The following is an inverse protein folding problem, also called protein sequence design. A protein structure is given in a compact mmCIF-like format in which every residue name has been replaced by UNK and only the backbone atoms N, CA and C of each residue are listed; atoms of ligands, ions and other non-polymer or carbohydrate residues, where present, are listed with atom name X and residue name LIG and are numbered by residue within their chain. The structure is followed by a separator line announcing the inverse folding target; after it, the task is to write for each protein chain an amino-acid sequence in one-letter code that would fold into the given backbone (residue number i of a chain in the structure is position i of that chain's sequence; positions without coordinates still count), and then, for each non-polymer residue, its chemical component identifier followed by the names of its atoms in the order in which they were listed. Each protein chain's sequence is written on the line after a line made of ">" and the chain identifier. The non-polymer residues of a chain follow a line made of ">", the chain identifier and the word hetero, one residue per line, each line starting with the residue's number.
data_IF_122509603695
#
_entry.id   IF_122509603695
#
_cell.length_a   1.000
_cell.length_b   1.000
_cell.length_c   1.000
_cell.angle_alpha   90.00
_cell.angle_beta   90.00
_cell.angle_gamma   90.00
#
_symmetry.space_group_name_H-M   'P 1'
#
loop_
_entity.id
_entity.type
_entity.pdbx_description
1 polymer ?
#
# COMPACT_ATOMS: atom_id res chain seq x y z
N UNK A 1 20.22 -0.17 44.84
CA UNK A 1 19.19 -2.01 43.86
C UNK A 1 19.11 -1.36 42.27
N UNK A 2 19.79 -1.46 41.53
CA UNK A 2 19.66 -1.14 40.06
C UNK A 2 18.49 -1.83 39.70
N UNK A 3 17.98 -0.82 38.86
CA UNK A 3 17.31 -1.71 37.16
C UNK A 3 17.03 -0.84 36.39
N UNK A 4 17.95 -0.71 35.37
CA UNK A 4 18.14 -0.17 33.93
C UNK A 4 17.04 -0.54 33.52
N UNK A 5 16.35 1.13 32.67
CA UNK A 5 15.55 0.28 31.39
C UNK A 5 16.50 1.00 30.50
N UNK A 6 16.80 -0.20 29.58
CA UNK A 6 17.63 -0.12 28.23
C UNK A 6 16.38 0.77 27.21
N UNK A 7 17.12 1.83 26.98
CA UNK A 7 16.70 2.70 25.83
C UNK A 7 16.71 1.94 24.50
N UNK A 8 15.92 1.74 23.79
CA UNK A 8 15.94 1.19 22.45
C UNK A 8 15.91 2.62 21.77
N UNK A 9 16.87 2.11 21.23
CA UNK A 9 17.36 3.77 20.40
C UNK A 9 16.39 3.38 18.77
N UNK A 10 15.48 4.55 19.34
CA UNK A 10 15.02 5.09 17.65
C UNK A 10 15.61 5.47 16.87
N UNK A 11 15.35 5.08 15.22
CA UNK A 11 16.33 5.14 14.13
C UNK A 11 15.55 6.83 14.04
N UNK A 12 15.40 7.75 13.67
CA UNK A 12 14.70 9.07 13.11
C UNK A 12 15.49 8.91 11.34
N UNK A 13 14.18 8.87 10.46
CA UNK A 13 14.66 9.55 9.27
C UNK A 13 15.91 10.44 8.95
N UNK A 14 16.63 10.49 8.91
CA UNK A 14 17.98 11.56 8.91
C UNK A 14 19.14 10.69 7.97
N UNK A 15 19.61 11.53 6.82
CA UNK A 15 20.55 11.00 6.07
C UNK A 15 21.49 9.91 6.93
N UNK A 16 21.73 8.60 6.41
CA UNK A 16 22.50 8.03 7.56
C UNK A 16 23.90 8.82 7.18
N UNK A 17 24.92 9.14 8.18
CA UNK A 17 26.38 9.63 8.31
C UNK A 17 26.88 8.32 7.53
N UNK A 18 27.62 8.85 6.72
CA UNK A 18 28.89 7.90 5.88
C UNK A 18 29.71 7.07 7.28
N UNK A 19 29.47 7.39 8.41
CA UNK A 19 30.47 7.15 9.25
C UNK A 19 30.74 6.20 10.14
N UNK A 20 29.14 5.19 9.96
CA UNK A 20 28.78 3.88 10.12
C UNK A 20 29.75 2.59 10.16
N UNK A 21 29.79 2.67 8.74
CA UNK A 21 30.21 1.01 8.18
C UNK A 21 31.72 1.38 8.01
N UNK A 22 32.34 0.79 8.99
CA UNK A 22 33.83 0.47 9.26
C UNK A 22 33.86 -0.83 9.20
N UNK A 23 34.34 -1.24 8.30
CA UNK A 23 34.49 -3.09 8.31
C UNK A 23 33.36 -3.64 8.07
N UNK A 24 32.09 -3.05 7.73
CA UNK A 24 30.56 -3.69 7.32
C UNK A 24 30.96 -4.53 6.20
N UNK A 25 30.20 -5.37 5.70
CA UNK A 25 29.87 -5.82 4.52
C UNK A 25 28.26 -5.20 4.25
N UNK A 26 28.55 -4.34 2.79
CA UNK A 26 27.22 -3.63 1.99
C UNK A 26 26.87 -4.58 0.84
N UNK A 27 25.57 -5.12 0.95
CA UNK A 27 25.46 -5.90 -1.02
C UNK A 27 23.94 -5.50 -1.01
N UNK A 28 23.78 -5.63 -2.56
CA UNK A 28 22.32 -5.39 -3.62
C UNK A 28 22.11 -6.39 -3.91
N UNK A 29 20.78 -6.96 -3.75
CA UNK A 29 20.04 -7.93 -3.71
C UNK A 29 18.72 -7.86 -4.98
N UNK A 30 19.35 -8.49 -6.18
CA UNK A 30 18.14 -8.42 -7.48
C UNK A 30 17.36 -9.61 -7.16
N UNK A 31 16.04 -10.04 -6.70
CA UNK A 31 15.62 -11.02 -6.64
C UNK A 31 14.48 -11.52 -7.35
N UNK A 32 14.92 -12.71 -7.76
CA UNK A 32 14.02 -13.10 -9.02
C UNK A 32 13.70 -14.29 -8.57
N UNK A 33 12.45 -15.18 -9.08
CA UNK A 33 11.77 -16.26 -8.94
C UNK A 33 12.37 -17.99 -8.49
N UNK A 34 13.81 -17.76 -9.61
CA UNK A 34 14.60 -18.67 -9.19
C UNK A 34 16.15 -18.77 -8.53
N UNK A 35 16.39 -17.55 -8.71
CA UNK A 35 17.81 -17.19 -8.36
C UNK A 35 17.85 -15.56 -7.35
N UNK A 36 18.38 -15.08 -7.03
CA UNK A 36 18.76 -13.86 -6.26
C UNK A 36 20.39 -13.24 -6.90
N UNK A 37 20.68 -12.37 -7.77
CA UNK A 37 21.48 -12.09 -8.35
C UNK A 37 22.16 -10.92 -6.81
N UNK A 38 23.54 -11.63 -6.41
CA UNK A 38 24.22 -10.73 -4.93
C UNK A 38 25.07 -9.87 -5.96
N UNK A 39 25.88 -8.52 -5.27
CA UNK A 39 26.68 -7.81 -5.54
C UNK A 39 27.02 -7.02 -4.05
N UNK A 40 28.51 -7.94 -3.81
CA UNK A 40 28.75 -7.48 -2.05
C UNK A 40 30.24 -6.51 -2.77
N UNK A 41 29.75 -5.74 -1.71
CA UNK A 41 31.78 -5.06 -0.96
C UNK A 41 31.84 -5.24 0.17
N UNK A 42 32.96 -5.66 0.55
CA UNK A 42 33.20 -5.57 1.53
C UNK A 42 34.25 -4.07 1.80
N UNK A 43 33.37 -3.36 3.20
CA UNK A 43 34.06 -1.80 3.13
C UNK A 43 35.27 -2.18 3.83
N UNK A 44 35.90 -2.77 4.73
CA UNK A 44 37.25 -3.09 5.30
C UNK A 44 38.36 -3.70 4.16
N UNK A 45 38.25 -4.58 3.56
CA UNK A 45 39.18 -4.94 2.54
C UNK A 45 39.21 -3.79 1.33
N UNK A 46 37.66 -3.76 0.70
CA UNK A 46 37.54 -3.15 -0.61
C UNK A 46 37.27 -4.61 -1.80
N UNK A 47 36.92 -5.69 -1.02
CA UNK A 47 36.83 -6.73 -2.07
C UNK A 47 35.49 -6.51 -2.70
N UNK A 48 35.19 -6.99 -3.75
CA UNK A 48 34.11 -6.89 -4.03
C UNK A 48 34.04 -8.58 -4.78
N UNK A 49 32.54 -9.03 -4.56
CA UNK A 49 32.31 -10.13 -4.71
C UNK A 49 31.17 -10.39 -5.39
N UNK A 50 30.95 -10.88 -6.62
CA UNK A 50 29.62 -11.12 -6.82
C UNK A 50 29.58 -12.73 -7.31
N UNK A 51 27.89 -12.82 -7.59
CA UNK A 51 27.28 -13.99 -7.78
C UNK A 51 25.81 -14.57 -7.75
N UNK A 52 25.52 -15.55 -7.67
CA UNK A 52 23.95 -15.73 -7.39
C UNK A 52 24.05 -16.78 -6.00
N UNK A 53 22.89 -16.96 -5.78
CA UNK A 53 21.99 -17.76 -4.89
C UNK A 53 20.47 -17.98 -4.94
N UNK A 54 20.26 -19.50 -4.36
CA UNK A 54 18.86 -19.94 -4.96
C UNK A 54 17.75 -18.61 -4.38
N UNK A 55 16.40 -18.69 -4.78
CA UNK A 55 15.83 -17.49 -4.22
C UNK A 55 14.99 -18.37 -3.08
N UNK A 56 15.63 -18.70 -2.02
CA UNK A 56 15.08 -19.70 -0.94
C UNK A 56 15.87 -19.28 0.35
N UNK A 57 14.86 -18.68 1.24
CA UNK A 57 15.32 -18.10 2.85
C UNK A 57 16.52 -18.85 3.58
N UNK A 58 16.87 -20.38 3.15
CA UNK A 58 17.68 -21.05 3.61
C UNK A 58 19.32 -20.17 2.94
N UNK A 59 19.70 -19.96 1.67
CA UNK A 59 20.54 -19.90 0.98
C UNK A 59 20.88 -18.43 1.47
N UNK A 60 19.68 -17.12 1.63
CA UNK A 60 19.92 -15.60 2.15
C UNK A 60 20.31 -16.14 3.29
N UNK A 61 20.19 -17.03 4.46
CA UNK A 61 20.90 -16.63 5.64
C UNK A 61 21.91 -17.49 5.29
N UNK A 62 22.42 -18.84 4.93
CA UNK A 62 23.81 -18.74 4.74
C UNK A 62 24.61 -17.75 4.05
N UNK A 63 24.09 -17.36 2.91
CA UNK A 63 25.09 -16.55 2.53
C UNK A 63 25.13 -15.08 3.90
N UNK A 64 24.35 -15.09 4.73
CA UNK A 64 24.75 -13.75 5.70
C UNK A 64 25.52 -14.47 6.60
N UNK A 65 25.46 -15.72 6.67
CA UNK A 65 25.79 -16.11 7.96
C UNK A 65 27.72 -16.61 7.68
N UNK A 66 27.86 -16.26 6.27
CA UNK A 66 29.58 -16.71 6.11
C UNK A 66 30.17 -15.26 6.21
N UNK A 67 29.26 -14.34 6.48
CA UNK A 67 29.81 -13.01 7.33
C UNK A 67 29.84 -12.86 8.80
N UNK A 68 29.42 -14.13 9.34
CA UNK A 68 29.60 -14.24 10.78
C UNK A 68 30.51 -13.35 11.90
N UNK A 69 30.05 -12.55 13.02
CA UNK A 69 30.79 -11.70 13.69
C UNK A 69 31.08 -10.14 13.01
N UNK A 70 30.08 -9.78 11.68
CA UNK A 70 30.42 -8.58 10.85
C UNK A 70 28.93 -7.87 11.07
N UNK A 71 28.87 -6.75 10.85
CA UNK A 71 27.62 -6.27 10.20
C UNK A 71 27.31 -6.45 8.44
N UNK A 72 26.12 -6.88 8.53
CA UNK A 72 25.78 -7.14 7.34
C UNK A 72 24.24 -6.30 6.95
N UNK A 73 24.71 -5.45 5.62
CA UNK A 73 23.67 -4.79 5.54
C UNK A 73 23.06 -4.97 3.50
N UNK A 74 22.09 -5.67 3.66
CA UNK A 74 21.15 -6.05 2.25
C UNK A 74 20.50 -5.44 2.19
N UNK A 75 20.81 -4.39 0.63
CA UNK A 75 19.65 -3.90 0.12
C UNK A 75 19.13 -4.51 -0.94
N UNK A 76 17.70 -4.19 -1.25
CA UNK A 76 16.59 -5.32 -1.97
C UNK A 76 15.48 -4.43 -2.64
N UNK A 77 14.99 -4.49 -3.80
CA UNK A 77 13.66 -3.17 -4.30
C UNK A 77 12.45 -3.89 -3.88
N UNK A 78 11.76 -3.38 -3.27
CA UNK A 78 10.30 -3.61 -2.92
C UNK A 78 9.51 -3.90 -3.98
N UNK A 79 10.05 -5.27 -4.73
CA UNK A 79 9.27 -6.36 -5.38
C UNK A 79 9.15 -7.72 -4.81
N UNK A 80 8.15 -8.58 -5.61
CA UNK A 80 7.65 -9.62 -5.67
C UNK A 80 9.05 -10.70 -4.77
N UNK A 81 8.91 -11.21 -3.71
CA UNK A 81 9.64 -11.69 -2.72
C UNK A 81 11.13 -10.74 -1.76
N UNK A 82 10.48 -9.49 -2.17
CA UNK A 82 11.65 -8.32 -0.48
C UNK A 82 11.22 -9.33 0.73
N UNK A 83 9.72 -9.82 0.63
CA UNK A 83 9.49 -9.89 2.35
C UNK A 83 10.29 -11.37 3.09
N UNK A 84 10.45 -12.28 2.17
CA UNK A 84 11.63 -13.81 2.55
C UNK A 84 12.42 -13.01 2.60
N UNK A 85 13.32 -12.50 1.68
CA UNK A 85 14.65 -11.81 2.00
C UNK A 85 15.14 -11.44 3.21
N UNK A 86 14.29 -10.26 3.15
CA UNK A 86 14.50 -9.57 4.44
C UNK A 86 14.01 -10.19 5.80
N UNK A 87 13.16 -11.26 5.51
CA UNK A 87 13.25 -11.77 7.01
C UNK A 87 14.38 -12.76 7.18
N UNK A 88 14.90 -13.28 6.10
CA UNK A 88 15.97 -14.12 5.99
C UNK A 88 17.35 -13.56 6.59
N UNK A 89 17.66 -12.35 5.61
CA UNK A 89 18.71 -11.53 6.27
C UNK A 89 18.55 -11.30 8.12
N UNK A 90 17.40 -10.42 8.34
CA UNK A 90 17.23 -10.29 9.80
C UNK A 90 17.45 -11.36 10.67
N UNK A 91 16.76 -13.09 10.37
CA UNK A 91 17.09 -13.55 11.11
C UNK A 91 18.44 -14.25 11.19
N UNK A 92 19.00 -14.39 10.24
CA UNK A 92 20.48 -14.45 10.01
C UNK A 92 21.64 -13.49 10.81
N UNK A 93 20.65 -12.42 11.66
CA UNK A 93 21.59 -11.30 12.32
C UNK A 93 22.04 -9.70 11.19
N UNK A 94 21.29 -9.62 10.30
CA UNK A 94 21.85 -8.63 9.17
C UNK A 94 21.06 -7.37 9.08
N UNK A 95 20.98 -6.94 8.39
CA UNK A 95 20.55 -5.41 8.33
C UNK A 95 19.47 -5.30 6.87
N UNK A 96 18.51 -5.66 6.93
CA UNK A 96 17.62 -5.59 5.55
C UNK A 96 16.80 -3.76 5.61
N UNK A 97 17.66 -3.55 4.27
CA UNK A 97 17.12 -2.37 3.84
C UNK A 97 16.59 -2.72 2.23
N UNK A 98 14.88 -1.80 2.37
CA UNK A 98 14.20 -1.97 1.25
C UNK A 98 14.12 -0.66 0.60
N UNK A 99 14.42 -0.74 -1.33
CA UNK A 99 14.34 0.24 -1.79
C UNK A 99 12.97 0.55 -2.43
N UNK A 100 12.68 2.08 -2.34
CA UNK A 100 11.40 2.72 -3.16
C UNK A 100 12.46 2.42 -4.50
N UNK A 101 11.28 1.47 -5.98
CA UNK A 101 11.35 1.17 -6.74
C UNK A 101 11.31 2.45 -7.78
N UNK A 102 10.23 3.70 -7.29
CA UNK A 102 10.43 4.92 -8.07
C UNK A 102 11.30 5.65 -7.95
N UNK A 103 12.08 6.11 -6.89
CA UNK A 103 13.30 7.12 -6.23
C UNK A 103 14.29 6.22 -6.61
N UNK A 104 14.33 4.99 -6.77
CA UNK A 104 15.52 4.47 -7.09
C UNK A 104 15.71 4.61 -8.33
N UNK A 105 14.37 4.43 -9.36
CA UNK A 105 14.84 4.46 -10.76
C UNK A 105 15.35 5.74 -11.00
N UNK A 106 14.20 6.63 -10.53
CA UNK A 106 14.57 8.31 -10.48
C UNK A 106 16.37 8.37 -10.71
N UNK A 107 16.87 8.04 -9.74
CA UNK A 107 17.95 8.47 -9.29
C UNK A 107 19.22 8.03 -10.53
N UNK A 108 18.85 6.95 -11.21
CA UNK A 108 19.46 6.46 -12.24
C UNK A 108 19.40 7.27 -13.54
N UNK A 109 18.47 7.90 -13.81
CA UNK A 109 18.38 8.97 -14.97
C UNK A 109 18.59 8.36 -15.65
N UNK A 110 18.22 9.17 -17.36
CA UNK A 110 17.32 8.94 -18.29
C UNK A 110 18.32 8.10 -19.55
N UNK A 111 19.23 7.13 -19.10
CA UNK A 111 20.37 7.07 -19.87
C UNK A 111 19.79 5.50 -19.83
N UNK A 112 19.65 5.14 -20.92
CA UNK A 112 19.57 3.30 -20.97
C UNK A 112 20.90 2.57 -21.30
N UNK A 113 21.54 2.35 -20.07
CA UNK A 113 21.67 1.04 -20.06
C UNK A 113 21.48 0.18 -20.49
N UNK A 114 21.68 -1.27 -21.29
CA UNK A 114 20.87 -2.98 -21.07
C UNK A 114 20.72 -2.78 -19.32
N UNK A 115 20.11 -3.10 -18.80
CA UNK A 115 19.15 -3.76 -17.99
C UNK A 115 19.44 -5.29 -17.72
N UNK A 116 20.32 -5.43 -16.93
CA UNK A 116 20.22 -6.76 -16.63
C UNK A 116 20.64 -6.77 -14.93
N UNK A 117 20.82 -7.93 -14.40
CA UNK A 117 19.81 -8.33 -13.65
C UNK A 117 21.53 -8.10 -12.11
N UNK A 118 22.87 -7.61 -12.78
CA UNK A 118 24.28 -7.55 -12.27
C UNK A 118 24.08 -6.31 -12.14
N UNK A 119 23.95 -5.42 -12.71
CA UNK A 119 23.69 -4.18 -13.18
C UNK A 119 22.62 -3.22 -11.84
N UNK A 120 21.77 -4.03 -11.79
CA UNK A 120 20.45 -3.68 -10.51
C UNK A 120 20.96 -3.93 -9.43
N UNK A 121 21.60 -5.30 -8.98
CA UNK A 121 21.94 -5.54 -7.89
C UNK A 121 23.45 -4.74 -6.97
N UNK A 122 24.14 -4.07 -8.53
CA UNK A 122 25.31 -3.18 -8.12
C UNK A 122 24.80 -1.67 -7.63
N UNK A 123 24.20 -1.62 -8.50
CA UNK A 123 23.22 0.07 -8.23
C UNK A 123 22.38 -0.08 -6.71
N UNK A 124 21.60 -1.00 -6.21
CA UNK A 124 21.58 -0.70 -4.51
C UNK A 124 22.33 -0.98 -4.17
N UNK A 125 23.51 -1.65 -3.99
CA UNK A 125 24.61 -1.75 -3.16
C UNK A 125 25.34 -0.42 -3.17
N UNK A 126 25.87 -0.05 -4.22
CA UNK A 126 26.31 1.65 -4.62
C UNK A 126 25.55 2.37 -3.60
N UNK A 127 24.27 2.64 -3.96
CA UNK A 127 23.64 3.56 -3.42
C UNK A 127 23.08 3.40 -2.09
N UNK A 128 23.07 2.16 -1.14
CA UNK A 128 23.33 1.50 0.10
C UNK A 128 24.77 2.33 0.61
N UNK A 129 25.73 1.86 -0.17
CA UNK A 129 27.12 2.33 0.23
C UNK A 129 27.36 3.77 1.07
N UNK A 130 26.65 4.55 -0.27
CA UNK A 130 26.85 5.59 -0.53
C UNK A 130 25.97 6.32 0.41
N UNK A 131 25.33 5.89 1.49
CA UNK A 131 23.83 6.41 2.07
C UNK A 131 22.69 7.08 1.23
N UNK A 132 22.45 6.87 0.18
CA UNK A 132 21.78 7.48 -0.80
C UNK A 132 20.64 7.02 -1.08
N UNK A 133 20.31 5.40 -0.77
CA UNK A 133 19.39 4.74 -0.80
C UNK A 133 18.02 5.14 -0.73
N UNK A 134 17.32 5.83 -1.06
CA UNK A 134 15.85 5.99 -0.82
C UNK A 134 14.80 4.75 -0.57
N UNK A 135 14.67 4.64 0.55
CA UNK A 135 14.27 3.29 1.58
C UNK A 135 13.23 3.63 1.88
N UNK A 136 12.34 2.25 1.49
CA UNK A 136 10.70 2.48 1.60
C UNK A 136 10.98 1.19 3.36
N UNK A 137 9.89 2.52 3.74
CA UNK A 137 9.53 2.04 5.41
C UNK A 137 8.97 0.10 5.23
N UNK A 138 9.47 -0.75 5.80
CA UNK A 138 9.29 -2.55 6.48
C UNK A 138 8.04 -1.78 7.37
N UNK A 139 7.24 -1.95 7.29
CA UNK A 139 5.79 -2.20 8.49
C UNK A 139 6.65 -2.98 9.22
N UNK A 140 5.87 -3.12 10.78
CA UNK A 140 5.82 -4.52 11.00
C UNK A 140 4.82 -5.36 10.50
N UNK A 141 5.12 -6.38 11.57
CA UNK A 141 4.40 -7.57 11.00
C UNK A 141 2.94 -7.78 10.83
N UNK A 142 2.06 -7.40 12.05
CA UNK A 142 0.68 -7.61 12.16
C UNK A 142 0.00 -6.14 11.10
N UNK A 143 0.84 -5.31 10.67
CA UNK A 143 0.58 -4.04 9.99
C UNK A 143 0.14 -4.88 8.23
N UNK A 144 1.55 -5.59 8.18
CA UNK A 144 1.33 -5.69 7.01
C UNK A 144 0.74 -7.08 6.23
N UNK A 145 -0.05 -7.69 7.38
CA UNK A 145 -0.98 -8.76 7.76
C UNK A 145 -2.18 -8.22 7.46
N UNK A 146 -2.63 -7.08 7.82
CA UNK A 146 -3.78 -6.14 7.72
C UNK A 146 -3.98 -5.85 6.21
N UNK A 147 -2.87 -5.34 5.78
CA UNK A 147 -2.55 -4.65 4.70
C UNK A 147 -3.10 -5.80 3.52
N UNK A 148 -2.08 -6.60 3.47
CA UNK A 148 -2.23 -7.76 2.56
C UNK A 148 -3.95 -8.36 2.67
N UNK A 149 -4.25 -8.71 3.45
CA UNK A 149 -5.90 -9.42 4.16
C UNK A 149 -7.06 -8.06 3.35
N UNK A 150 -6.76 -6.58 3.18
CA UNK A 150 -7.01 -5.95 3.10
C UNK A 150 -6.86 -5.72 1.37
N UNK A 151 -5.66 -6.16 0.32
CA UNK A 151 -5.79 -6.16 -0.82
C UNK A 151 -6.43 -7.37 -1.30
N UNK A 152 -6.66 -8.36 -0.76
CA UNK A 152 -7.33 -9.73 -0.78
C UNK A 152 -8.83 -9.19 -1.13
N UNK A 153 -8.81 -8.90 -0.04
CA UNK A 153 -10.14 -8.68 0.05
C UNK A 153 -10.90 -7.48 -1.34
N UNK A 154 -10.09 -6.24 -1.71
CA UNK A 154 -9.98 -5.13 -2.64
C UNK A 154 -10.36 -6.39 -4.17
N UNK A 155 -8.97 -7.31 -4.41
CA UNK A 155 -9.07 -7.83 -5.46
C UNK A 155 -10.19 -8.68 -5.48
N UNK A 156 -10.72 -9.02 -4.65
CA UNK A 156 -12.01 -9.96 -4.46
C UNK A 156 -12.82 -9.28 -4.74
N UNK A 157 -13.51 -8.21 -4.53
CA UNK A 157 -14.31 -7.28 -4.88
C UNK A 157 -14.68 -6.61 -6.23
N UNK A 158 -13.27 -6.36 -7.13
CA UNK A 158 -13.00 -6.11 -8.13
C UNK A 158 -13.40 -7.05 -8.91
N UNK A 159 -13.06 -8.49 -8.69
CA UNK A 159 -13.61 -9.59 -9.06
C UNK A 159 -14.75 -9.58 -9.53
N UNK A 160 -15.58 -9.63 -8.70
CA UNK A 160 -17.46 -9.89 -8.44
C UNK A 160 -17.53 -8.55 -9.25
N UNK A 161 -17.20 -6.85 -9.34
CA UNK A 161 -17.53 -6.43 -10.49
C UNK A 161 -17.25 -7.05 -11.35
N UNK A 162 -16.75 -7.22 -11.74
CA UNK A 162 -16.45 -7.69 -13.53
C UNK A 162 -17.46 -8.90 -13.87
N UNK A 163 -17.55 -9.67 -12.89
CA UNK A 163 -18.77 -10.93 -12.79
C UNK A 163 -20.30 -9.97 -12.85
N UNK A 164 -20.30 -8.88 -12.06
CA UNK A 164 -21.47 -8.01 -12.28
C UNK A 164 -21.87 -7.39 -14.00
N UNK A 165 -20.38 -7.23 -14.11
CA UNK A 165 -20.42 -6.25 -15.29
C UNK A 165 -20.25 -7.37 -16.50
N UNK A 166 -20.20 -8.48 -16.53
CA UNK A 166 -20.87 -10.02 -17.72
C UNK A 166 -21.71 -9.50 -17.71
N UNK A 167 -22.50 -9.78 -16.35
CA UNK A 167 -24.30 -9.92 -16.34
C UNK A 167 -24.64 -9.01 -17.30
N UNK A 168 -24.66 -8.03 -16.76
CA UNK A 168 -25.04 -6.39 -17.55
C UNK A 168 -25.06 -6.51 -18.59
N UNK A 169 -23.26 -6.61 -19.48
CA UNK A 169 -23.36 -7.09 -20.49
C UNK A 169 -24.01 -7.96 -21.45
N UNK A 170 -24.53 -9.31 -20.70
CA UNK A 170 -25.49 -9.78 -21.50
C UNK A 170 -26.75 -9.45 -21.81
N UNK A 171 -27.06 -8.51 -20.29
CA UNK A 171 -28.65 -8.09 -20.73
C UNK A 171 -28.36 -6.89 -21.30
N UNK A 172 -27.73 -5.88 -21.67
CA UNK A 172 -27.74 -5.35 -22.78
C UNK A 172 -27.62 -6.04 -24.46
N UNK A 173 -27.04 -6.97 -24.54
CA UNK A 173 -26.66 -7.44 -25.34
C UNK A 173 -27.75 -8.13 -26.60
N UNK A 174 -28.61 -8.36 -25.39
CA UNK A 174 -30.13 -9.17 -25.76
C UNK A 174 -31.47 -8.03 -25.25
N UNK A 175 -31.01 -6.84 -25.05
CA UNK A 175 -31.93 -6.13 -24.98
C UNK A 175 -32.97 -5.75 -23.76
N UNK A 176 -32.15 -6.83 -22.72
CA UNK A 176 -33.68 -7.10 -21.37
C UNK A 176 -32.83 -5.81 -20.33
N UNK A 177 -31.98 -4.97 -20.83
CA UNK A 177 -31.42 -4.47 -19.32
C UNK A 177 -32.71 -3.26 -18.58
N UNK A 178 -34.10 -2.74 -19.17
CA UNK A 178 -34.38 -2.22 -18.67
C UNK A 178 -35.55 -2.68 -17.68
N UNK A 179 -35.10 -1.83 -16.63
CA UNK A 179 -36.23 -2.22 -14.94
C UNK A 179 -35.19 -3.34 -14.36
N UNK A 180 -33.58 -3.85 -15.08
CA UNK A 180 -33.07 -4.19 -14.15
C UNK A 180 -32.34 -3.85 -13.22
N UNK A 181 -32.93 -4.22 -11.59
CA UNK A 181 -32.27 -3.63 -10.29
C UNK A 181 -31.01 -3.41 -10.71
N UNK A 182 -30.60 -2.60 -9.40
CA UNK A 182 -29.37 -1.80 -9.54
C UNK A 182 -28.54 -2.97 -8.27
N UNK A 183 -29.05 -4.08 -7.80
CA UNK A 183 -28.26 -5.23 -6.87
C UNK A 183 -28.72 -5.92 -8.05
N UNK A 184 -28.37 -6.50 -8.95
CA UNK A 184 -28.87 -8.02 -9.99
C UNK A 184 -28.15 -9.27 -9.27
N UNK A 185 -27.60 -8.99 -8.22
CA UNK A 185 -26.99 -10.61 -7.74
C UNK A 185 -27.84 -10.78 -5.96
N UNK A 186 -28.78 -9.42 -5.72
CA UNK A 186 -30.14 -9.95 -4.69
C UNK A 186 -31.33 -10.43 -5.44
N UNK A 187 -32.05 -10.86 -3.98
CA UNK A 187 -33.33 -11.50 -4.38
C UNK A 187 -33.83 -10.86 -5.69
N UNK A 188 -34.16 -9.62 -5.41
CA UNK A 188 -34.90 -9.19 -6.66
C UNK A 188 -34.62 -8.92 -7.73
N UNK A 189 -33.03 -9.07 -7.86
CA UNK A 189 -32.41 -9.11 -8.88
C UNK A 189 -32.33 -10.29 -9.91
N UNK A 190 -32.21 -11.20 -9.69
CA UNK A 190 -32.41 -12.62 -9.32
C UNK A 190 -33.79 -12.91 -9.98
N UNK A 191 -35.10 -12.70 -9.01
CA UNK A 191 -36.40 -12.77 -9.97
C UNK A 191 -36.59 -11.87 -10.89
N UNK A 192 -35.89 -10.75 -11.29
CA UNK A 192 -35.84 -10.17 -12.49
C UNK A 192 -35.41 -10.96 -13.48
N UNK A 193 -34.26 -11.57 -13.21
CA UNK A 193 -33.03 -12.56 -14.70
C UNK A 193 -34.46 -13.77 -14.39
N UNK A 194 -34.70 -14.06 -13.41
CA UNK A 194 -35.24 -15.56 -14.49
C UNK A 194 -36.63 -15.01 -14.88
N UNK A 195 -37.20 -13.74 -14.67
CA UNK A 195 -38.81 -13.56 -15.48
C UNK A 195 -38.27 -13.05 -17.09
N UNK A 196 -37.00 -12.95 -17.42
CA UNK A 196 -36.55 -13.06 -18.76
C UNK A 196 -36.81 -13.68 -19.50
N UNK A 197 -37.14 -14.13 -20.91
CA UNK A 197 -37.02 -15.12 -21.67
C UNK A 197 -35.37 -14.69 -22.72
N UNK A 198 -34.61 -15.60 -22.07
CA UNK A 198 -33.36 -15.11 -22.93
C UNK A 198 -32.31 -16.57 -23.22
N UNK A 199 -32.14 -16.58 -24.28
CA UNK A 199 -31.96 -17.78 -25.16
C UNK A 199 -30.50 -19.05 -24.22
N UNK A 200 -30.80 -19.98 -24.60
CA UNK A 200 -30.21 -21.07 -23.48
C UNK A 200 -28.62 -20.69 -23.23
N UNK A 201 -27.68 -20.43 -24.17
CA UNK A 201 -26.13 -19.94 -23.94
C UNK A 201 -26.12 -18.50 -23.74
N UNK A 202 -27.15 -17.73 -23.08
CA UNK A 202 -27.09 -16.49 -22.55
C UNK A 202 -27.51 -16.33 -21.44
N UNK A 203 -28.77 -17.67 -21.08
CA UNK A 203 -29.13 -18.00 -19.50
C UNK A 203 -28.01 -18.91 -18.78
N UNK A 204 -27.01 -19.38 -18.97
CA UNK A 204 -26.17 -20.33 -18.71
C UNK A 204 -24.80 -19.53 -18.41
N UNK A 205 -24.33 -18.36 -19.40
CA UNK A 205 -23.71 -17.25 -18.70
C UNK A 205 -23.85 -16.80 -18.03
N UNK A 206 -25.08 -16.04 -17.38
CA UNK A 206 -25.79 -15.66 -16.49
C UNK A 206 -25.65 -16.49 -15.28
N UNK A 207 -26.04 -17.53 -15.26
CA UNK A 207 -26.03 -18.57 -13.85
C UNK A 207 -24.82 -18.64 -13.61
N UNK A 208 -23.82 -18.89 -14.47
CA UNK A 208 -22.24 -19.17 -14.16
C UNK A 208 -21.30 -17.85 -13.63
N UNK A 209 -21.71 -16.53 -14.36
CA UNK A 209 -21.69 -15.04 -13.38
C UNK A 209 -22.01 -15.10 -11.82
N UNK A 210 -23.50 -15.51 -11.97
CA UNK A 210 -24.18 -15.15 -10.53
C UNK A 210 -23.45 -16.52 -9.51
N UNK A 211 -23.41 -17.73 -9.95
CA UNK A 211 -22.47 -18.37 -8.79
C UNK A 211 -21.13 -17.84 -8.23
N UNK A 212 -20.36 -17.70 -9.55
CA UNK A 212 -19.39 -16.50 -9.05
C UNK A 212 -19.43 -15.83 -8.34
N UNK A 213 -20.65 -14.82 -8.59
CA UNK A 213 -20.40 -13.75 -7.50
C UNK A 213 -21.15 -14.26 -6.29
N UNK A 214 -21.94 -14.90 -6.11
CA UNK A 214 -22.16 -15.46 -4.25
C UNK A 214 -20.64 -16.35 -3.79
N UNK A 215 -19.79 -16.75 -4.60
CA UNK A 215 -19.26 -17.99 -3.68
C UNK A 215 -18.02 -16.49 -3.43
N UNK A 216 -17.85 -15.01 -4.70
CA UNK A 216 -16.80 -14.47 -4.37
C UNK A 216 -17.80 -13.22 -2.96
N UNK A 217 -18.77 -12.70 -2.83
CA UNK A 217 -19.54 -12.47 -2.06
C UNK A 217 -19.36 -13.00 -0.64
N UNK A 218 -19.49 -14.34 -0.40
CA UNK A 218 -18.78 -15.10 0.66
C UNK A 218 -17.84 -14.65 1.18
N UNK A 219 -16.62 -14.77 0.31
CA UNK A 219 -15.16 -14.75 1.15
C UNK A 219 -15.19 -13.74 1.38
N UNK A 220 -15.38 -12.23 0.94
CA UNK A 220 -15.49 -10.87 1.08
C UNK A 220 -16.18 -10.77 2.62
N UNK A 221 -17.45 -11.51 2.87
CA UNK A 221 -17.51 -11.27 4.02
C UNK A 221 -16.91 -11.85 4.88
N UNK A 222 -16.67 -13.11 5.04
CA UNK A 222 -15.45 -13.46 5.79
C UNK A 222 -14.44 -13.08 6.12
N UNK A 223 -13.98 -12.34 5.45
CA UNK A 223 -12.17 -11.55 5.58
C UNK A 223 -12.76 -10.23 6.26
N UNK A 224 -14.32 -9.78 6.12
CA UNK A 224 -14.22 -8.54 6.30
C UNK A 224 -14.48 -8.27 7.74
N UNK A 225 -15.82 -9.51 7.77
CA UNK A 225 -15.52 -10.17 9.41
C UNK A 225 -14.69 -9.79 10.47
N UNK A 226 -13.71 -10.45 10.30
CA UNK A 226 -12.35 -10.65 10.24
C UNK A 226 -11.62 -8.94 10.82
N UNK A 227 -11.73 -8.73 9.57
CA UNK A 227 -10.84 -7.38 9.38
C UNK A 227 -11.23 -6.12 10.16
N UNK A 228 -12.60 -6.00 10.60
CA UNK A 228 -13.93 -5.45 11.44
C UNK A 228 -13.62 -5.60 12.76
N UNK A 229 -13.41 -6.81 12.71
CA UNK A 229 -13.10 -7.37 14.32
C UNK A 229 -11.46 -6.60 14.93
N UNK A 230 -10.47 -6.94 13.78
CA UNK A 230 -9.14 -6.17 13.96
C UNK A 230 -9.40 -4.65 14.25
N UNK A 231 -10.26 -4.23 13.58
CA UNK A 231 -10.72 -2.21 13.55
C UNK A 231 -10.99 -1.84 14.74
N UNK A 232 -11.91 -2.89 15.58
CA UNK A 232 -12.92 -2.68 16.48
C UNK A 232 -11.74 -2.11 18.19
N UNK A 233 -10.51 -3.07 17.88
CA UNK A 233 -9.86 -3.30 19.01
C UNK A 233 -8.44 -2.20 18.99
N UNK A 234 -8.19 -1.92 17.45
CA UNK A 234 -6.76 -1.28 17.05
C UNK A 234 -6.88 -0.13 17.57
N UNK A 235 -6.48 0.92 18.35
CA UNK A 235 -5.92 2.16 18.70
C UNK A 235 -6.27 2.99 18.17
N UNK A 236 -5.35 2.98 16.93
CA UNK A 236 -5.33 3.97 15.61
C UNK A 236 -6.93 4.05 14.98
N UNK A 237 -7.25 2.64 14.72
CA UNK A 237 -8.53 2.80 14.16
C UNK A 237 -9.57 3.42 14.83
N UNK A 238 -9.93 3.22 16.19
CA UNK A 238 -10.31 3.75 17.16
C UNK A 238 -10.67 5.41 17.12
N UNK A 239 -9.42 5.26 17.52
CA UNK A 239 -9.09 7.00 17.29
C UNK A 239 -9.64 7.61 15.07
N UNK A 240 -9.64 6.72 14.43
CA UNK A 240 -9.57 7.13 13.16
C UNK A 240 -11.00 7.00 12.81
N UNK A 241 -11.84 6.49 13.71
CA UNK A 241 -13.48 6.19 13.43
C UNK A 241 -14.06 7.06 14.03
N UNK A 242 -13.30 8.28 15.13
CA UNK A 242 -13.59 9.42 15.55
C UNK A 242 -14.52 10.62 14.09
N UNK A 243 -13.65 10.18 13.02
CA UNK A 243 -13.85 10.66 11.79
C UNK A 243 -15.55 10.21 11.08
N UNK A 244 -16.03 11.56 10.98
CA UNK A 244 -17.37 11.56 10.51
C UNK A 244 -16.88 10.40 8.87
N UNK A 245 -17.71 9.44 8.49
CA UNK A 245 -17.57 8.65 7.10
C UNK A 245 -16.38 7.72 6.92
N UNK A 246 -15.58 7.73 8.19
CA UNK A 246 -14.19 6.30 8.57
C UNK A 246 -15.09 5.60 9.56
N UNK A 247 -15.34 4.36 8.49
CA UNK A 247 -16.17 3.09 9.13
C UNK A 247 -14.71 2.04 9.11
N UNK A 248 -14.94 0.82 10.13
CA UNK A 248 -13.97 0.09 10.26
C UNK A 248 -13.10 -0.21 9.36
N UNK A 249 -13.60 -0.66 7.99
CA UNK A 249 -12.60 -1.30 6.72
C UNK A 249 -11.81 0.12 6.49
N UNK A 250 -12.34 1.30 6.72
CA UNK A 250 -11.85 2.43 5.96
C UNK A 250 -10.60 2.55 6.82
N UNK A 251 -10.76 2.81 8.36
CA UNK A 251 -9.79 2.99 9.24
C UNK A 251 -8.80 1.77 9.25
N UNK A 252 -9.14 0.94 8.86
CA UNK A 252 -7.89 -0.39 8.83
C UNK A 252 -7.24 0.33 7.45
N UNK A 253 -7.83 0.56 6.37
CA UNK A 253 -7.07 0.63 4.83
C UNK A 253 -6.54 1.95 5.42
N UNK A 254 -6.67 3.38 6.04
CA UNK A 254 -5.75 4.42 6.14
C UNK A 254 -4.68 3.97 7.07
N UNK A 255 -5.25 3.41 8.37
CA UNK A 255 -3.72 3.38 8.76
C UNK A 255 -2.97 2.25 8.55
N UNK A 256 -3.18 0.93 7.87
CA UNK A 256 -1.96 0.54 7.61
C UNK A 256 -1.64 0.47 6.52
N UNK A 257 -2.18 1.23 5.32
CA UNK A 257 -1.50 1.78 4.46
C UNK A 257 -0.65 3.19 4.88
N UNK A 258 -1.00 3.96 5.59
CA UNK A 258 0.14 5.29 6.04
C UNK A 258 0.78 4.69 6.98
N UNK A 259 0.52 3.97 7.87
CA UNK A 259 1.61 3.40 8.84
C UNK A 259 2.38 4.15 9.65
N UNK A 260 3.23 4.29 10.27
CA UNK A 260 4.04 5.05 11.37
C UNK A 260 4.21 6.62 10.46
N UNK A 261 3.21 7.23 11.12
CA UNK A 261 2.87 8.68 10.94
C UNK A 261 3.81 9.43 11.35
N UNK A 262 4.65 9.43 11.93
CA UNK A 262 5.75 10.26 12.80
C UNK A 262 7.06 10.21 11.89
N UNK A 263 7.03 9.39 10.44
CA UNK A 263 8.26 9.37 9.65
C UNK A 263 7.76 10.77 8.74
N UNK A 264 6.72 11.38 8.80
CA UNK A 264 6.57 12.24 7.90
C UNK A 264 6.08 13.56 8.78
N UNK A 265 7.08 14.14 7.94
CA UNK A 265 7.51 15.64 8.74
C UNK A 265 6.33 16.63 8.92
N UNK A 266 5.04 16.54 8.08
CA UNK A 266 3.62 17.03 7.66
C UNK A 266 2.84 16.03 7.17
N UNK A 267 1.33 16.32 7.66
CA UNK A 267 0.20 16.40 7.41
C UNK A 267 0.42 16.50 5.70
N UNK A 268 0.78 17.31 4.98
CA UNK A 268 1.06 17.53 3.40
C UNK A 268 1.32 16.36 2.74
N UNK A 269 2.37 15.53 3.45
CA UNK A 269 3.36 14.33 3.18
C UNK A 269 1.94 13.23 3.07
N UNK A 270 1.37 13.12 4.26
CA UNK A 270 0.29 12.10 4.58
C UNK A 270 -0.43 12.56 3.11
N UNK A 271 -0.93 13.54 2.86
CA UNK A 271 -1.69 13.73 1.00
C UNK A 271 -1.25 13.51 -0.02
N UNK A 272 0.07 13.73 0.31
CA UNK A 272 0.95 13.46 -1.08
C UNK A 272 1.12 11.93 -0.78
N UNK A 273 1.26 11.16 -0.50
CA UNK A 273 1.44 10.09 0.06
C UNK A 273 0.38 8.94 -0.52
N UNK A 274 -1.10 9.46 -0.12
CA UNK A 274 -2.29 9.44 -0.80
C UNK A 274 -2.03 8.85 -2.17
N UNK A 275 -1.16 10.12 -2.72
CA UNK A 275 -1.57 10.62 -4.30
C UNK A 275 -3.00 11.18 -4.41
N UNK A 276 -3.19 12.18 -3.40
CA UNK A 276 -3.97 12.99 -3.30
C UNK A 276 -3.67 14.07 -3.96
N UNK A 277 -2.87 14.96 -4.24
CA UNK A 277 -1.72 15.87 -3.92
C UNK A 277 -1.95 16.57 -5.61
N UNK A 278 -2.36 17.40 -5.80
CA UNK A 278 -2.46 18.14 -7.24
C UNK A 278 -0.75 18.58 -8.21
N UNK A 279 -0.73 18.03 -9.38
CA UNK A 279 0.00 17.98 -9.91
C UNK A 279 0.22 19.37 -10.61
N UNK A 280 1.16 20.44 -9.96
CA UNK A 280 0.66 22.12 -10.65
C UNK A 280 2.42 21.94 -11.42
N UNK A 281 2.00 22.03 -12.84
CA UNK A 281 2.70 22.37 -13.74
C UNK A 281 2.81 24.39 -13.93
N UNK A 282 3.93 24.46 -13.27
CA UNK A 282 4.53 26.43 -13.56
C UNK A 282 5.23 25.92 -14.47
N UNK A 283 4.80 26.97 -15.71
CA UNK A 283 5.28 27.20 -16.87
C UNK A 283 4.86 28.89 -16.60
N UNK A 284 5.99 29.66 -16.56
CA UNK A 284 6.01 31.12 -16.42
C UNK A 284 5.42 32.16 -16.10
N UNK A 285 4.05 31.66 -17.04
CA UNK A 285 3.24 32.47 -17.20
C UNK A 285 1.96 31.86 -17.19
N UNK A 286 1.91 30.80 -16.79
CA UNK A 286 0.03 30.65 -16.34
C UNK A 286 0.12 29.12 -15.41
N UNK A 287 -0.76 29.57 -14.48
CA UNK A 287 -0.87 28.40 -13.37
C UNK A 287 -2.23 27.83 -13.49
N UNK A 288 -1.84 26.29 -14.52
CA UNK A 288 -3.22 25.52 -14.35
C UNK A 288 -3.14 24.44 -13.45
N UNK A 289 -4.38 24.10 -13.19
CA UNK A 289 -4.56 23.13 -11.72
C UNK A 289 -4.57 21.90 -12.38
N UNK A 290 -3.44 21.36 -12.12
CA UNK A 290 -3.33 19.75 -12.83
C UNK A 290 -3.89 18.50 -12.56
N UNK A 291 -3.92 17.50 -13.09
CA UNK A 291 -4.28 15.96 -12.94
C UNK A 291 -3.80 15.34 -11.10
N UNK A 292 -4.83 14.53 -10.83
CA UNK A 292 -3.91 14.23 -9.47
C UNK A 292 -2.98 13.06 -9.76
N UNK A 293 -1.91 13.47 -9.06
CA UNK A 293 -0.83 12.88 -9.15
C UNK A 293 -0.84 11.13 -9.55
N UNK A 294 -1.45 10.80 -8.65
CA UNK A 294 -1.87 9.17 -8.35
C UNK A 294 -0.48 8.35 -8.24
N UNK A 295 0.37 9.17 -8.08
CA UNK A 295 2.10 8.27 -7.58
C UNK A 295 1.86 7.86 -5.97
N UNK A 296 0.63 7.56 -5.55
CA UNK A 296 0.74 7.42 -3.74
C UNK A 296 0.10 5.94 -3.48
N UNK A 297 -0.51 5.53 -2.55
CA UNK A 297 -0.96 4.42 -2.22
C UNK A 297 -2.60 4.58 -2.62
N UNK A 298 -3.04 3.45 -3.84
CA UNK A 298 -3.98 3.40 -4.07
C UNK A 298 -5.43 2.80 -3.24
N UNK A 299 -4.88 2.08 -2.31
CA UNK A 299 -5.91 1.57 -1.44
C UNK A 299 -6.32 3.10 -0.39
N UNK A 300 -5.14 3.85 0.06
CA UNK A 300 -5.44 4.83 1.03
C UNK A 300 -6.02 5.91 0.23
N UNK A 301 -5.87 6.14 -0.85
CA UNK A 301 -6.66 7.32 -1.73
C UNK A 301 -8.42 6.86 -2.15
N UNK A 302 -8.31 5.72 -2.16
CA UNK A 302 -9.89 5.45 -2.50
C UNK A 302 -10.55 5.64 -1.05
N UNK A 303 -9.68 4.88 -0.03
CA UNK A 303 -10.08 4.66 1.48
C UNK A 303 -10.86 6.21 2.06
N UNK A 304 -9.97 6.98 1.57
CA UNK A 304 -10.07 8.43 1.88
C UNK A 304 -11.35 9.13 1.15
N UNK A 305 -11.20 8.97 0.03
CA UNK A 305 -12.67 9.19 -1.03
C UNK A 305 -13.83 8.45 -0.61
N UNK A 306 -13.85 7.14 0.03
CA UNK A 306 -14.92 6.70 0.22
C UNK A 306 -15.38 7.50 1.56
N UNK A 307 -15.11 7.89 2.63
CA UNK A 307 -15.18 8.52 3.43
C UNK A 307 -15.66 10.22 3.01
N UNK A 308 -14.79 10.60 2.38
CA UNK A 308 -15.29 11.80 1.88
C UNK A 308 -17.21 11.85 1.11
N UNK A 309 -17.33 10.60 0.38
CA UNK A 309 -18.34 10.76 -0.19
C UNK A 309 -19.70 11.03 1.06
N UNK A 310 -19.24 10.57 2.17
CA UNK A 310 -20.51 10.84 3.48
C UNK A 310 -20.73 12.24 3.76
N UNK A 311 -19.78 13.13 3.25
CA UNK A 311 -19.95 14.87 3.06
C UNK A 311 -21.15 15.28 2.18
N UNK A 312 -21.60 14.30 1.86
CA UNK A 312 -23.55 14.18 1.11
C UNK A 312 -24.19 14.98 1.95
N UNK A 313 -24.03 14.22 2.93
CA UNK A 313 -25.23 14.12 4.24
C UNK A 313 -25.09 14.90 4.97
N UNK A 314 -26.46 15.35 5.29
CA UNK A 314 -26.57 16.53 5.95
C UNK A 314 -25.96 16.81 7.81
N UNK A 315 -25.72 15.57 8.31
CA UNK A 315 -25.34 15.15 9.53
C UNK A 315 -23.99 15.27 9.51
N UNK A 316 -23.13 15.34 8.03
CA UNK A 316 -21.59 15.34 8.21
C UNK A 316 -21.02 16.96 8.48
N UNK A 317 -19.97 17.02 9.72
CA UNK A 317 -19.58 17.97 9.56
C UNK A 317 -18.63 19.01 8.49
N UNK A 318 -18.33 18.54 8.05
CA UNK A 318 -18.14 18.97 6.10
C UNK A 318 -18.86 18.90 5.48
N UNK A 319 -20.64 19.10 5.68
CA UNK A 319 -21.35 19.29 4.79
C UNK A 319 -21.34 20.85 4.24
N UNK A 320 -21.74 21.49 5.08
CA UNK A 320 -21.74 23.29 4.56
C UNK A 320 -20.37 23.40 3.31
N UNK A 321 -18.79 22.70 3.91
CA UNK A 321 -18.01 22.87 3.23
C UNK A 321 -18.23 22.16 1.92
N UNK A 322 -18.59 20.87 1.47
CA UNK A 322 -18.33 20.65 0.49
C UNK A 322 -19.38 20.65 -0.43
N UNK A 323 -20.78 21.25 0.08
CA UNK A 323 -21.59 22.41 -0.63
C UNK A 323 -21.31 23.70 -1.47
N UNK A 324 -20.60 24.21 -0.66
CA UNK A 324 -20.15 25.91 -0.73
C UNK A 324 -18.61 25.36 -1.94
N UNK A 325 -17.71 24.07 -1.86
CA UNK A 325 -17.30 23.76 -3.36
C UNK A 325 -18.12 23.31 -4.07
N UNK A 326 -18.84 23.01 -4.29
CA UNK A 326 -19.61 22.65 -5.15
C UNK A 326 -20.71 23.92 -5.74
N UNK A 327 -21.14 24.69 -5.30
CA UNK A 327 -21.72 26.15 -5.45
C UNK A 327 -20.43 26.86 -5.88
N UNK A 328 -19.37 27.17 -5.73
CA UNK A 328 -18.34 27.13 -6.64
C UNK A 328 -17.26 26.96 -7.80
N UNK A 329 -18.86 26.06 -8.66
CA UNK A 329 -18.57 25.20 -9.74
C UNK A 329 -17.95 23.69 -9.64
N UNK A 330 -17.62 23.75 -8.55
CA UNK A 330 -16.71 22.15 -8.51
C UNK A 330 -17.41 21.01 -8.54
N UNK A 331 -16.94 20.00 -10.04
CA UNK A 331 -17.72 18.70 -9.64
C UNK A 331 -17.75 18.08 -8.37
N UNK A 332 -18.59 16.97 -8.66
CA UNK A 332 -19.18 16.38 -7.61
C UNK A 332 -17.22 15.54 -6.88
N UNK A 333 -16.59 15.03 -8.08
CA UNK A 333 -15.45 14.30 -7.77
C UNK A 333 -14.20 15.30 -7.12
N UNK A 334 -14.18 16.45 -7.54
CA UNK A 334 -13.50 17.32 -7.11
C UNK A 334 -13.10 17.79 -5.46
N UNK A 335 -14.83 18.07 -5.39
CA UNK A 335 -15.44 18.05 -4.12
C UNK A 335 -14.92 17.22 -2.89
N UNK A 336 -15.23 16.21 -3.33
CA UNK A 336 -15.24 15.05 -2.63
C UNK A 336 -13.72 14.89 -2.74
N UNK A 337 -12.59 15.04 -3.36
CA UNK A 337 -11.00 14.70 -3.40
C UNK A 337 -10.41 15.91 -2.48
N UNK A 338 -11.68 17.33 -2.68
CA UNK A 338 -11.11 18.58 -1.27
C UNK A 338 -11.19 17.81 -0.22
N UNK A 339 -12.64 17.49 0.30
CA UNK A 339 -12.44 16.91 1.68
C UNK A 339 -11.89 15.51 1.81
N UNK A 340 -11.49 14.54 0.85
CA UNK A 340 -10.92 13.46 0.93
C UNK A 340 -9.75 14.05 1.50
N UNK A 341 -8.71 14.95 1.06
CA UNK A 341 -7.16 15.75 1.96
C UNK A 341 -7.77 16.14 3.48
N UNK A 342 -8.79 16.71 3.37
CA UNK A 342 -9.01 17.21 4.95
C UNK A 342 -8.93 15.83 5.76
N UNK A 343 -9.80 14.69 5.34
CA UNK A 343 -9.54 13.90 6.26
C UNK A 343 -8.51 13.36 6.23
N UNK A 344 -7.77 12.98 5.00
CA UNK A 344 -6.00 12.73 5.25
C UNK A 344 -4.95 13.18 6.58
N UNK A 345 -5.37 14.74 6.15
CA UNK A 345 -4.39 15.50 7.11
C UNK A 345 -5.48 15.52 8.80
N UNK A 346 -6.58 15.37 8.90
CA UNK A 346 -7.00 14.66 10.79
C UNK A 346 -6.86 13.44 10.33
N UNK A 347 -6.18 12.39 9.75
CA UNK A 347 -6.00 11.37 10.26
C UNK A 347 -4.44 11.17 10.42
N UNK A 348 -3.77 12.07 9.84
CA UNK A 348 -2.35 12.20 10.24
C UNK A 348 -2.23 12.62 11.52
N UNK A 349 -3.19 13.67 11.98
CA UNK A 349 -2.79 14.60 13.14
C UNK A 349 -3.31 13.91 14.17
N UNK A 350 -4.26 12.75 14.44
CA UNK A 350 -4.92 11.73 15.07
C UNK A 350 -3.85 10.12 15.16
N UNK A 351 -3.23 10.07 14.47
CA UNK A 351 -2.72 9.11 14.46
C UNK A 351 -0.78 9.62 15.10
N UNK A 352 -0.36 10.73 14.73
CA UNK A 352 0.47 11.35 15.62
C UNK A 352 0.20 11.79 17.12
N UNK A 353 -0.95 11.95 17.20
CA UNK A 353 -1.15 12.25 18.66
C UNK A 353 -0.96 10.65 19.64
N UNK A 354 -1.51 9.94 18.91
CA UNK A 354 -1.10 8.23 19.37
C UNK A 354 0.22 8.00 19.56
N UNK A 355 1.29 8.32 18.83
CA UNK A 355 2.39 8.52 18.47
C UNK A 355 2.45 6.84 18.59
N UNK A 356 3.56 5.78 19.30
CA UNK A 356 3.94 4.47 18.61
C UNK A 356 2.42 3.59 18.84
N UNK A 357 1.67 4.12 19.97
CA UNK A 357 0.58 2.96 20.40
C UNK A 357 -0.49 3.39 18.88
N UNK A 358 -0.49 4.16 18.27
CA UNK A 358 -1.02 4.05 16.85
C UNK A 358 -1.01 2.91 16.42
N UNK A 359 -0.01 1.74 15.96
CA UNK A 359 0.52 1.10 15.37
C UNK A 359 0.57 0.11 16.53
N UNK A 360 0.17 0.10 17.47
CA UNK A 360 -0.03 -1.08 18.16
C UNK A 360 -0.64 -2.17 17.64
N UNK A 361 -0.51 -3.39 18.02
CA UNK A 361 -1.47 -4.95 17.92
C UNK A 361 -2.56 -4.82 18.17
N UNK A 362 -3.72 -5.16 17.65
CA UNK A 362 -5.06 -5.26 18.23
C UNK A 362 -4.99 -6.27 19.56
N UNK A 363 -5.54 -5.64 20.67
CA UNK A 363 -5.52 -6.47 21.65
C UNK A 363 -6.64 -7.00 21.62
N UNK A 364 -6.96 -8.60 21.60
CA UNK A 364 -7.69 -9.74 21.39
C UNK A 364 -9.04 -8.94 21.99
#
# INVERSE_FOLDING_TARGET
>A
MSHGKGSVARNPVGVMPMRLFSGAIVAGFDVHLRQITVDCLDLGSGEVTRGRIASEPAAVEEWVVQFAGREVHVAMEACTGWLFVARAVERAGGVAHLAETVETRALRGRKRRAKTDRQDALWLRELLAEGRLPEAWIAPEHVRQWRSRLHLRKALIDERTQWLLRVRSVLYHHGVSVGAPARISAASGRDFLNGRDLPADARERVEVALGMIDTLERQIHQIERSLRRVARHQPGCQALMTQFGVGELIALTVLSELGDVTRMTSSRKAVRFAGLDIGVHRSDQTSRVGRLTRQGSSPLRWALYEAAQMATRAQSPDYAHYHGLRASGMTHTRASLTIARKIARRSYHLLHALGPDALAPATE
#
